data_IF_615085429090
#
_entry.id   IF_615085429090
#
_cell.length_a   1.000
_cell.length_b   1.000
_cell.length_c   1.000
_cell.angle_alpha   90.00
_cell.angle_beta   90.00
_cell.angle_gamma   90.00
#
_symmetry.space_group_name_H-M   'P 1'
#
loop_
_entity.id
_entity.type
_entity.pdbx_description
1 polymer ?
#
# COMPACT_ATOMS: atom_id res chain seq x y z
N UNK A 1 -7.81 15.97 -5.70
CA UNK A 1 -8.39 14.54 -5.93
C UNK A 1 -7.11 13.83 -5.23
N UNK A 2 -8.25 12.80 -4.99
CA UNK A 2 -7.86 11.48 -4.18
C UNK A 2 -7.53 10.38 -4.85
N UNK A 3 -6.36 9.51 -4.33
CA UNK A 3 -6.03 8.44 -5.36
C UNK A 3 -5.50 7.24 -4.14
N UNK A 4 -6.08 6.00 -4.42
CA UNK A 4 -5.56 4.69 -3.63
C UNK A 4 -4.44 4.11 -4.38
N UNK A 5 -3.54 3.81 -3.16
CA UNK A 5 -2.47 3.01 -3.44
C UNK A 5 -3.05 1.21 -3.08
N UNK A 6 -2.86 0.28 -3.82
CA UNK A 6 -2.78 -1.21 -3.15
C UNK A 6 -1.55 -1.83 -3.42
N UNK A 7 -1.34 -2.11 -2.07
CA UNK A 7 -0.17 -3.16 -1.15
C UNK A 7 -0.29 -4.50 -2.45
N UNK A 8 -1.37 -5.14 -3.02
CA UNK A 8 -1.29 -6.03 -3.52
C UNK A 8 -0.78 -5.80 -4.92
N UNK A 9 -1.13 -4.84 -5.56
CA UNK A 9 -0.72 -4.53 -6.83
C UNK A 9 0.80 -5.27 -7.40
N UNK A 10 1.88 -4.78 -6.48
CA UNK A 10 2.99 -5.48 -6.54
C UNK A 10 3.09 -6.88 -6.80
N UNK A 11 2.09 -7.34 -6.65
CA UNK A 11 2.03 -9.04 -7.37
C UNK A 11 1.38 -9.39 -9.10
N UNK A 12 1.17 -8.63 -9.51
CA UNK A 12 0.43 -8.63 -11.20
C UNK A 12 1.99 -8.43 -11.80
N UNK A 13 1.93 -9.35 -13.16
CA UNK A 13 2.74 -9.79 -13.89
C UNK A 13 3.23 -8.57 -14.66
N UNK A 14 4.44 -9.09 -15.15
CA UNK A 14 4.58 -7.47 -16.44
C UNK A 14 4.48 -6.17 -15.91
N UNK A 15 3.95 -5.47 -17.35
CA UNK A 15 3.91 -3.84 -16.98
C UNK A 15 3.08 -3.88 -16.49
N UNK A 16 1.53 -4.63 -16.08
CA UNK A 16 0.96 -4.05 -14.75
C UNK A 16 1.41 -4.51 -13.40
N UNK A 17 2.28 -4.41 -13.07
CA UNK A 17 3.19 -4.61 -11.98
C UNK A 17 3.22 -3.03 -11.44
N UNK A 18 2.76 -2.74 -10.19
CA UNK A 18 3.09 -1.49 -9.64
C UNK A 18 3.42 -1.61 -8.40
N UNK A 19 4.95 -0.76 -8.01
CA UNK A 19 4.97 -0.43 -6.61
C UNK A 19 5.40 0.83 -6.80
N UNK A 20 5.58 1.57 -5.27
CA UNK A 20 5.91 2.73 -5.19
C UNK A 20 6.31 4.02 -5.67
N UNK A 21 7.77 3.45 -6.64
CA UNK A 21 8.23 4.18 -7.80
C UNK A 21 7.73 4.29 -8.39
N UNK A 22 6.18 3.83 -9.28
CA UNK A 22 5.48 3.61 -10.10
C UNK A 22 4.54 5.39 -10.12
N UNK A 23 4.42 6.04 -8.79
CA UNK A 23 3.33 6.55 -9.04
C UNK A 23 4.42 8.13 -9.05
N UNK A 24 2.78 8.42 -10.32
CA UNK A 24 3.54 10.24 -10.21
C UNK A 24 3.13 10.75 -8.85
N UNK A 25 4.03 11.65 -8.14
CA UNK A 25 3.49 12.29 -7.58
C UNK A 25 2.78 13.39 -7.37
N UNK A 26 2.81 14.23 -8.49
CA UNK A 26 1.80 15.63 -8.93
C UNK A 26 0.42 15.17 -9.46
N UNK A 27 0.01 13.79 -9.81
CA UNK A 27 -1.23 13.46 -10.41
C UNK A 27 -2.57 13.57 -8.83
N UNK A 28 -1.91 13.55 -7.85
CA UNK A 28 -3.24 13.61 -6.73
C UNK A 28 -2.55 14.36 -5.75
N UNK A 29 -3.41 15.15 -5.03
CA UNK A 29 -3.42 15.76 -3.86
C UNK A 29 -3.46 15.11 -2.66
N UNK A 30 -3.92 14.29 -2.69
CA UNK A 30 -4.10 12.80 -1.55
C UNK A 30 -3.77 11.69 -2.04
N UNK A 31 -3.05 11.07 -1.15
CA UNK A 31 -2.74 9.32 -1.38
C UNK A 31 -3.02 8.81 -0.03
N UNK A 32 -3.88 7.48 -0.30
CA UNK A 32 -4.28 6.54 0.44
C UNK A 32 -3.73 5.29 0.33
N UNK A 33 -3.11 4.64 1.18
CA UNK A 33 -2.25 3.39 1.24
C UNK A 33 -3.68 2.65 1.78
N UNK A 34 -4.19 1.56 0.91
CA UNK A 34 -4.94 0.40 1.17
C UNK A 34 -4.21 -0.60 0.89
N UNK A 35 -3.79 -1.50 2.28
CA UNK A 35 -4.68 -1.22 3.51
C UNK A 35 -3.89 -1.83 4.49
N UNK A 36 -3.77 -1.18 5.82
CA UNK A 36 -3.43 -1.75 6.92
C UNK A 36 -4.76 -2.68 7.73
N UNK A 37 -4.39 -3.82 8.58
CA UNK A 37 -5.21 -4.72 8.98
C UNK A 37 -5.05 -4.25 10.63
N UNK A 38 -6.37 -4.89 11.01
CA UNK A 38 -6.64 -4.72 12.24
C UNK A 38 -6.30 -5.90 13.50
N UNK A 39 -5.09 -6.14 14.27
CA UNK A 39 -5.59 -7.85 15.35
C UNK A 39 -6.42 -7.96 15.80
N UNK A 40 -5.68 -9.44 15.80
CA UNK A 40 -7.13 -9.81 16.23
C UNK A 40 -7.06 -9.89 17.67
N UNK A 41 -6.09 -9.35 18.51
CA UNK A 41 -5.83 -8.98 19.93
C UNK A 41 -6.66 -8.07 20.45
N UNK A 42 -6.68 -7.79 22.10
CA UNK A 42 -7.18 -7.18 22.66
C UNK A 42 -6.19 -6.23 23.71
N UNK A 43 -5.65 -4.73 23.68
CA UNK A 43 -6.28 -4.24 22.74
C UNK A 43 -6.25 -4.37 21.34
N UNK A 44 -7.12 -3.69 20.34
CA UNK A 44 -6.66 -4.18 18.40
C UNK A 44 -5.61 -3.05 18.08
N UNK A 45 -4.56 -3.30 17.64
CA UNK A 45 -3.60 -2.08 17.03
C UNK A 45 -3.66 -2.77 15.43
N UNK A 46 -3.16 -1.10 14.86
CA UNK A 46 -2.78 -1.71 13.59
C UNK A 46 -2.09 -2.73 13.12
N UNK A 47 -1.70 -3.14 12.26
CA UNK A 47 -0.60 -4.07 12.11
C UNK A 47 -0.68 -4.42 10.20
N UNK A 48 0.81 -4.35 9.70
CA UNK A 48 0.39 -4.58 8.03
C UNK A 48 0.02 -5.84 7.44
N UNK A 49 -0.37 -5.63 6.29
CA UNK A 49 -1.18 -6.91 5.43
C UNK A 49 0.18 -7.38 4.88
N UNK A 50 0.66 -7.13 3.80
CA UNK A 50 1.60 -7.72 3.45
C UNK A 50 3.36 -7.58 3.98
N UNK A 51 3.92 -8.45 3.91
CA UNK A 51 4.98 -8.67 3.98
C UNK A 51 6.33 -7.84 4.15
N UNK A 52 6.03 -7.07 3.28
CA UNK A 52 6.97 -5.57 2.86
C UNK A 52 6.17 -4.20 3.08
N UNK A 53 5.14 -4.40 3.72
CA UNK A 53 3.98 -2.69 4.28
C UNK A 53 5.45 -1.73 4.86
N UNK A 54 5.77 -2.17 6.12
CA UNK A 54 7.03 -1.76 6.32
C UNK A 54 8.30 -1.63 6.02
N UNK A 55 8.40 -2.24 5.22
CA UNK A 55 9.71 -2.70 4.31
C UNK A 55 9.87 -1.90 2.69
N UNK A 56 11.26 -2.36 2.40
CA UNK A 56 11.52 -2.16 0.40
C UNK A 56 10.23 -2.39 -0.02
N UNK A 57 9.93 -1.15 -0.90
CA UNK A 57 8.74 -1.26 -1.70
C UNK A 57 7.15 -1.57 -1.10
N UNK A 58 7.09 -1.38 0.43
CA UNK A 58 6.02 -0.95 1.54
C UNK A 58 6.27 0.53 0.93
N UNK A 59 5.25 1.24 1.43
CA UNK A 59 4.93 2.76 1.23
C UNK A 59 5.23 3.22 2.89
#
# INVERSE_FOLDING_TARGET
>A
VVCYYTNWSQYRPGDAKFIPSDIDVSLCDDLIFAFAALSGSRPCTLIPVEWNDDGPNGM
#
